data_IF_563056060423
#
_entry.id   IF_563056060423
#
_cell.length_a   1.000
_cell.length_b   1.000
_cell.length_c   1.000
_cell.angle_alpha   90.00
_cell.angle_beta   90.00
_cell.angle_gamma   90.00
#
_symmetry.space_group_name_H-M   'P 1'
#
loop_
_entity.id
_entity.type
_entity.pdbx_description
1 polymer ?
#
# COMPACT_ATOMS: atom_id res chain seq x y z
N UNK A 1 18.92 19.36 5.40
CA UNK A 1 19.67 18.25 5.06
C UNK A 1 19.72 16.94 6.19
N UNK A 2 19.25 16.06 6.07
CA UNK A 2 19.09 15.35 7.12
C UNK A 2 20.89 15.12 7.97
N UNK A 3 21.02 14.75 8.63
CA UNK A 3 22.15 14.22 9.41
C UNK A 3 22.89 13.08 8.68
N UNK A 4 22.34 11.91 7.71
CA UNK A 4 22.50 10.82 7.36
C UNK A 4 22.76 11.26 5.82
N UNK A 5 22.94 12.39 5.37
CA UNK A 5 22.93 12.41 3.77
C UNK A 5 24.15 11.84 3.26
N UNK A 6 25.18 11.62 3.87
CA UNK A 6 27.23 11.06 3.55
C UNK A 6 26.83 9.75 3.86
N UNK A 7 25.49 9.12 4.29
CA UNK A 7 25.08 7.59 3.85
C UNK A 7 24.54 7.23 2.23
N UNK A 8 24.22 8.13 1.96
CA UNK A 8 23.34 7.65 0.69
C UNK A 8 24.33 8.15 -0.82
N UNK A 9 24.18 7.05 -1.30
CA UNK A 9 24.85 6.84 -2.85
C UNK A 9 23.99 7.05 -3.97
N UNK A 10 24.64 7.87 -4.83
CA UNK A 10 23.15 8.06 -5.85
C UNK A 10 23.09 6.65 -6.90
N UNK A 11 22.16 6.64 -7.47
CA UNK A 11 22.00 5.71 -8.40
C UNK A 11 22.60 6.11 -9.88
N UNK A 12 23.21 7.78 -9.97
CA UNK A 12 24.07 7.73 -11.19
C UNK A 12 25.07 6.74 -11.03
N UNK A 13 25.64 7.03 -9.67
CA UNK A 13 27.65 6.63 -9.62
C UNK A 13 27.44 5.02 -9.67
N UNK A 14 26.37 4.27 -10.12
CA UNK A 14 26.33 2.92 -10.40
C UNK A 14 26.03 2.84 -11.77
N UNK A 15 24.90 3.64 -12.61
CA UNK A 15 24.62 3.41 -13.95
C UNK A 15 25.50 3.86 -14.73
N UNK A 16 26.31 4.76 -14.80
CA UNK A 16 27.81 5.66 -14.88
C UNK A 16 28.44 4.40 -15.44
N UNK A 17 28.91 3.44 -14.44
CA UNK A 17 29.94 2.60 -14.45
C UNK A 17 29.39 1.01 -15.06
N UNK A 18 28.27 1.07 -15.55
CA UNK A 18 26.78 -0.09 -16.29
C UNK A 18 26.75 -1.10 -15.29
N UNK A 19 26.42 -0.83 -13.84
CA UNK A 19 25.69 -1.61 -12.68
C UNK A 19 24.17 -1.90 -13.11
N UNK A 20 23.79 -2.48 -12.81
CA UNK A 20 21.93 -2.78 -13.12
C UNK A 20 21.41 -3.64 -11.61
N UNK A 21 20.58 -3.33 -11.13
CA UNK A 21 20.08 -4.07 -9.96
C UNK A 21 19.50 -5.49 -9.94
N UNK A 22 19.15 -6.14 -9.18
CA UNK A 22 18.39 -7.35 -9.35
C UNK A 22 17.28 -7.57 -9.58
N UNK A 23 16.60 -8.38 -9.53
CA UNK A 23 15.08 -8.62 -9.75
C UNK A 23 13.94 -8.31 -8.14
N UNK A 24 15.19 -7.93 -7.07
CA UNK A 24 14.41 -6.59 -6.44
C UNK A 24 14.87 -5.72 -5.88
N UNK A 25 15.81 -5.13 -6.66
CA UNK A 25 16.07 -3.43 -6.77
C UNK A 25 17.15 -3.61 -6.37
N UNK A 26 18.05 -4.40 -5.79
CA UNK A 26 18.80 -4.35 -4.92
C UNK A 26 20.60 -4.36 -5.98
N UNK A 27 21.29 -3.30 -5.76
CA UNK A 27 22.38 -3.16 -6.25
C UNK A 27 23.94 -3.86 -5.86
N UNK A 28 24.53 -4.29 -6.95
CA UNK A 28 26.17 -4.30 -6.04
C UNK A 28 26.94 -3.67 -6.63
N UNK A 29 28.14 -3.12 -6.04
CA UNK A 29 29.21 -2.63 -6.12
C UNK A 29 30.21 -3.86 -7.02
N UNK A 30 31.55 -3.07 -7.68
CA UNK A 30 32.34 -4.13 -7.99
C UNK A 30 33.14 -4.92 -7.04
N UNK A 31 33.04 -4.35 -5.95
CA UNK A 31 33.68 -5.03 -4.98
C UNK A 31 32.92 -5.62 -4.29
N UNK A 32 31.92 -5.74 -4.43
CA UNK A 32 30.78 -6.64 -3.65
C UNK A 32 30.14 -5.94 -2.85
N UNK A 33 30.22 -5.30 -2.56
CA UNK A 33 29.05 -4.43 -1.27
C UNK A 33 27.99 -4.11 -1.98
N UNK A 34 26.78 -4.39 -0.99
CA UNK A 34 25.10 -4.76 -1.36
C UNK A 34 24.82 -3.47 -1.14
N UNK A 35 24.06 -2.72 -1.79
CA UNK A 35 23.12 -1.73 -1.56
C UNK A 35 21.53 -1.94 -2.07
N UNK A 36 20.95 -0.98 -0.94
CA UNK A 36 19.37 -1.62 -1.04
C UNK A 36 18.87 -0.10 -1.46
N UNK A 37 17.82 -0.18 -2.08
CA UNK A 37 16.90 0.97 -3.13
C UNK A 37 16.71 1.94 -1.52
N UNK A 38 16.69 3.27 -1.59
CA UNK A 38 15.91 4.52 -0.70
C UNK A 38 15.05 4.77 -0.91
N UNK A 39 13.58 4.12 -0.29
CA UNK A 39 12.56 4.55 -0.30
C UNK A 39 12.09 6.08 0.03
N UNK A 40 11.46 6.43 -1.12
CA UNK A 40 10.86 8.02 -0.99
C UNK A 40 9.62 8.42 -0.96
N UNK A 41 8.68 9.40 -0.34
CA UNK A 41 7.16 9.30 -0.76
C UNK A 41 7.27 9.19 -2.09
N UNK A 42 7.44 9.80 -2.71
CA UNK A 42 6.80 10.07 -4.13
C UNK A 42 6.98 8.16 -4.83
N UNK A 43 7.69 7.39 -4.29
CA UNK A 43 8.10 6.14 -4.67
C UNK A 43 6.46 5.09 -4.55
N UNK A 44 5.80 5.74 -3.46
CA UNK A 44 4.81 4.90 -3.05
C UNK A 44 3.08 5.48 -3.11
N UNK A 45 2.48 4.70 -3.05
CA UNK A 45 0.81 5.52 -3.20
C UNK A 45 -0.16 4.31 -2.10
N UNK A 46 -1.43 4.39 -2.18
CA UNK A 46 -1.80 3.82 -1.24
C UNK A 46 -2.09 2.41 -2.51
N UNK A 47 -1.72 1.19 -1.90
CA UNK A 47 -1.42 -0.21 -1.85
C UNK A 47 -0.31 -0.58 -3.16
N UNK A 48 -0.10 0.61 -3.68
CA UNK A 48 1.19 0.65 -4.40
C UNK A 48 2.70 1.35 -3.47
N UNK A 49 3.30 -0.02 -3.90
CA UNK A 49 4.55 -0.15 -3.21
C UNK A 49 5.61 0.85 -4.06
N UNK A 50 6.23 0.33 -4.92
CA UNK A 50 6.54 0.62 -6.31
C UNK A 50 6.24 1.84 -7.17
N UNK A 51 5.48 2.80 -6.98
CA UNK A 51 4.92 3.58 -7.76
C UNK A 51 5.42 4.44 -8.69
N UNK A 52 6.68 5.17 -8.68
CA UNK A 52 7.72 5.94 -9.26
C UNK A 52 9.08 5.60 -9.37
N UNK A 53 9.70 6.20 -10.84
CA UNK A 53 10.82 5.15 -10.89
C UNK A 53 11.31 6.77 -11.26
N UNK A 54 12.82 6.73 -10.81
CA UNK A 54 13.85 8.28 -10.64
C UNK A 54 14.04 8.09 -12.59
N UNK A 55 13.94 9.60 -12.78
CA UNK A 55 14.76 9.45 -14.19
C UNK A 55 16.10 10.35 -14.16
N UNK A 56 15.93 11.71 -13.50
CA UNK A 56 16.66 12.63 -13.50
C UNK A 56 16.78 13.34 -11.99
N UNK A 57 17.74 14.10 -12.20
CA UNK A 57 18.08 15.68 -11.35
C UNK A 57 18.50 15.18 -9.99
N UNK A 58 17.77 16.21 -8.93
CA UNK A 58 18.08 16.21 -7.59
C UNK A 58 17.13 16.96 -6.72
N UNK A 59 16.70 16.49 -5.81
CA UNK A 59 16.28 18.05 -4.73
C UNK A 59 14.79 17.99 -5.79
N UNK A 60 14.66 19.34 -5.51
CA UNK A 60 13.07 19.84 -6.61
C UNK A 60 13.22 19.72 -7.79
N UNK A 61 14.42 19.16 -8.49
CA UNK A 61 14.58 19.31 -9.69
C UNK A 61 14.87 17.64 -10.23
N UNK A 62 14.30 16.50 -9.35
CA UNK A 62 14.37 15.36 -9.48
C UNK A 62 13.43 15.46 -10.08
N UNK A 63 13.27 14.44 -11.05
CA UNK A 63 12.14 14.00 -12.29
C UNK A 63 11.84 12.68 -12.19
N UNK A 64 10.41 12.25 -12.15
CA UNK A 64 10.29 10.70 -11.39
C UNK A 64 9.12 10.44 -12.67
N UNK A 65 8.98 9.37 -13.33
CA UNK A 65 8.37 8.71 -14.48
C UNK A 65 7.06 7.72 -12.95
N UNK A 66 5.98 8.12 -13.77
CA UNK A 66 4.83 7.29 -12.93
C UNK A 66 4.19 6.22 -14.39
N UNK A 67 5.25 6.24 -14.94
CA UNK A 67 4.45 5.55 -16.34
C UNK A 67 5.13 3.94 -15.67
N UNK A 68 4.95 3.53 -14.66
CA UNK A 68 5.33 2.15 -14.18
C UNK A 68 4.48 1.12 -14.10
N UNK A 69 4.81 0.01 -15.58
CA UNK A 69 4.33 -1.33 -15.52
C UNK A 69 4.47 -1.74 -13.93
N UNK A 70 3.10 -2.44 -13.61
CA UNK A 70 3.36 -3.00 -12.08
C UNK A 70 4.17 -4.48 -12.29
N UNK A 71 4.98 -4.56 -10.94
CA UNK A 71 6.11 -5.41 -10.99
C UNK A 71 7.20 -5.18 -11.63
N UNK A 72 7.63 -3.89 -12.15
CA UNK A 72 8.89 -3.06 -12.35
C UNK A 72 9.94 -3.41 -11.54
N UNK A 73 11.24 -2.99 -11.60
CA UNK A 73 12.44 -3.38 -10.99
C UNK A 73 12.21 -2.08 -9.88
N UNK A 74 12.69 -1.80 -8.51
CA UNK A 74 12.57 -0.85 -8.02
C UNK A 74 13.67 0.21 -8.60
N UNK A 75 13.14 1.51 -8.81
CA UNK A 75 14.43 2.48 -9.36
C UNK A 75 14.67 3.70 -8.15
N UNK A 76 15.31 3.44 -7.61
CA UNK A 76 15.37 4.67 -6.50
C UNK A 76 16.22 5.92 -7.03
N UNK A 77 15.97 7.01 -6.33
CA UNK A 77 16.96 8.27 -6.59
C UNK A 77 18.60 7.69 -6.10
N UNK A 78 18.59 6.97 -4.49
CA UNK A 78 19.77 6.98 -3.76
C UNK A 78 19.30 5.48 -3.44
N UNK A 79 20.43 4.94 -2.93
CA UNK A 79 20.99 3.63 -1.96
C UNK A 79 21.64 3.69 -0.80
N UNK A 80 21.70 2.48 0.04
CA UNK A 80 22.05 2.68 1.01
C UNK A 80 22.71 1.52 1.17
N UNK A 81 24.20 1.68 1.96
CA UNK A 81 24.95 0.08 1.92
C UNK A 81 24.06 -0.72 3.10
N UNK A 82 23.83 -2.22 2.97
CA UNK A 82 23.28 -3.50 3.36
C UNK A 82 23.73 -3.45 4.66
N UNK A 83 25.38 -3.38 4.93
CA UNK A 83 26.02 -3.67 6.32
C UNK A 83 25.47 -2.57 7.24
N UNK A 84 25.46 -0.93 6.42
CA UNK A 84 25.08 0.06 7.62
C UNK A 84 23.43 0.14 7.90
N UNK A 85 22.81 -0.42 7.15
CA UNK A 85 21.27 -1.18 7.88
C UNK A 85 20.95 -1.70 8.82
N UNK A 86 21.91 -2.58 8.80
CA UNK A 86 22.33 -3.96 9.21
C UNK A 86 22.93 -3.84 10.71
N UNK A 87 23.70 -3.00 10.59
CA UNK A 87 24.38 -2.23 12.00
C UNK A 87 23.74 -1.73 12.77
N UNK A 88 22.89 -0.40 11.97
CA UNK A 88 22.25 0.89 12.52
C UNK A 88 20.81 1.13 12.97
N UNK A 89 20.38 0.30 11.33
CA UNK A 89 18.39 -0.01 12.17
C UNK A 89 18.06 -1.31 11.22
N UNK A 90 18.17 -2.47 11.98
CA UNK A 90 18.24 -3.80 11.49
C UNK A 90 16.57 -4.31 10.84
N UNK A 91 15.45 -3.37 12.04
CA UNK A 91 14.39 -3.61 11.75
C UNK A 91 13.80 -3.19 10.93
N UNK A 92 14.59 -2.04 10.12
CA UNK A 92 13.69 -1.42 8.55
C UNK A 92 13.85 -2.98 7.53
N UNK A 93 14.31 -3.58 7.89
CA UNK A 93 14.76 -4.74 6.59
C UNK A 93 13.57 -5.89 6.88
N UNK A 94 12.62 -5.70 8.69
CA UNK A 94 11.71 -6.79 8.58
C UNK A 94 10.45 -5.77 7.80
N UNK A 95 9.01 -6.52 7.69
CA UNK A 95 7.95 -5.96 6.62
C UNK A 95 7.08 -4.91 8.33
N UNK A 96 6.87 -3.98 7.79
CA UNK A 96 6.08 -2.99 8.34
C UNK A 96 5.49 -1.82 6.70
N UNK A 97 4.52 -1.25 8.22
CA UNK A 97 3.66 -0.18 7.54
C UNK A 97 4.44 0.87 7.23
N UNK A 98 4.56 1.37 5.78
CA UNK A 98 4.59 2.81 5.47
C UNK A 98 4.10 3.69 4.86
N UNK A 99 4.53 5.54 5.73
CA UNK A 99 3.15 6.13 5.54
C UNK A 99 3.85 7.29 5.17
N UNK A 100 3.26 8.16 4.19
CA UNK A 100 3.62 9.52 3.49
C UNK A 100 3.65 10.18 5.15
N UNK A 101 4.91 11.37 5.24
CA UNK A 101 4.83 12.29 6.49
C UNK A 101 4.20 13.44 6.07
N UNK A 102 3.75 13.61 5.10
CA UNK A 102 3.25 15.16 4.85
C UNK A 102 2.08 14.76 4.12
N UNK A 103 1.03 15.13 4.01
CA UNK A 103 -0.55 14.77 3.43
C UNK A 103 -0.95 16.27 3.82
N UNK A 104 -2.00 16.46 2.91
CA UNK A 104 -2.54 17.91 2.81
C UNK A 104 -4.01 17.17 3.00
N UNK A 105 -5.10 17.62 4.06
CA UNK A 105 -6.82 17.53 4.34
C UNK A 105 -7.10 17.98 2.95
N UNK A 106 -6.70 18.83 2.31
CA UNK A 106 -7.56 19.36 0.69
C UNK A 106 -6.84 18.47 -0.33
N UNK A 107 -5.99 17.39 -0.35
CA UNK A 107 -5.63 16.28 -1.44
C UNK A 107 -6.81 15.30 -1.35
N UNK A 108 -6.91 14.65 -2.53
CA UNK A 108 -7.84 13.77 -3.22
C UNK A 108 -7.74 12.31 -2.33
N UNK A 109 -6.24 12.28 -2.07
CA UNK A 109 -5.99 11.07 -0.52
C UNK A 109 -5.03 11.97 0.81
N UNK A 110 -5.28 11.88 1.37
CA UNK A 110 -4.83 12.48 2.89
C UNK A 110 -3.82 10.88 3.36
N UNK A 111 -4.03 9.91 3.44
CA UNK A 111 -3.32 8.96 4.19
C UNK A 111 -3.51 8.31 3.14
N UNK A 112 -1.69 8.47 2.93
CA UNK A 112 -1.07 7.62 1.63
C UNK A 112 -0.59 6.10 2.50
N UNK A 113 -0.75 5.65 2.83
CA UNK A 113 -0.22 4.37 3.04
C UNK A 113 0.09 3.06 2.61
N UNK A 114 0.80 2.15 2.77
CA UNK A 114 1.24 1.22 1.85
C UNK A 114 1.79 0.21 2.81
N UNK A 115 1.98 -1.29 2.44
CA UNK A 115 3.23 -2.42 3.35
C UNK A 115 3.96 -2.42 2.81
N UNK A 116 5.30 -2.48 3.56
CA UNK A 116 6.75 -2.31 2.91
C UNK A 116 7.28 -3.82 3.48
N UNK A 117 7.73 -4.77 2.27
CA UNK A 117 8.46 -6.02 2.74
C UNK A 117 9.43 -5.95 3.44
N UNK A 118 10.13 -4.91 3.71
CA UNK A 118 11.67 -4.71 4.30
C UNK A 118 12.53 -3.86 3.73
N UNK A 119 11.98 -2.74 3.48
CA UNK A 119 13.22 -1.60 2.49
C UNK A 119 13.29 -0.24 3.19
N UNK A 120 14.55 0.09 3.41
CA UNK A 120 14.96 1.51 4.17
C UNK A 120 14.06 2.87 3.23
N UNK A 121 14.01 3.62 4.43
CA UNK A 121 13.29 4.70 3.94
C UNK A 121 13.85 6.33 4.44
N UNK A 122 13.56 6.99 3.46
CA UNK A 122 14.01 8.54 3.71
C UNK A 122 12.66 9.09 4.63
N UNK A 123 12.94 10.68 5.12
CA UNK A 123 12.57 11.30 5.89
C UNK A 123 10.88 11.62 5.75
N UNK A 124 10.69 11.71 4.16
CA UNK A 124 9.24 11.80 3.58
C UNK A 124 8.42 10.71 3.98
N UNK A 125 8.60 9.53 4.33
CA UNK A 125 7.95 8.57 5.25
C UNK A 125 7.75 7.95 6.51
N UNK A 126 6.92 7.81 7.33
CA UNK A 126 6.73 6.98 8.49
C UNK A 126 6.75 5.65 8.61
N UNK A 127 7.06 4.96 9.58
CA UNK A 127 7.00 3.84 9.28
C UNK A 127 6.49 3.23 10.56
N UNK A 128 5.11 1.95 10.62
CA UNK A 128 4.95 1.64 11.50
C UNK A 128 5.32 0.03 11.48
N UNK A 129 5.80 -0.26 12.98
CA UNK A 129 6.39 -1.79 13.16
C UNK A 129 5.49 -2.30 14.16
N UNK A 130 4.96 -3.94 14.14
CA UNK A 130 4.56 -4.43 14.82
C UNK A 130 4.98 -4.35 15.98
N UNK A 131 4.40 -4.15 17.65
CA UNK A 131 4.53 -4.56 18.86
C UNK A 131 4.31 -5.62 19.25
N UNK A 132 3.76 -6.63 18.71
CA UNK A 132 3.54 -7.89 18.69
C UNK A 132 3.26 -8.64 17.55
N UNK A 133 3.62 -10.20 17.92
CA UNK A 133 3.34 -11.00 16.90
C UNK A 133 1.98 -11.16 16.31
N UNK A 134 0.60 -10.68 17.23
CA UNK A 134 -1.04 -11.11 16.36
C UNK A 134 -1.31 -9.50 15.76
N UNK A 135 -0.23 -8.85 15.50
CA UNK A 135 -0.95 -7.68 14.40
C UNK A 135 -0.80 -8.05 13.38
N UNK A 136 -1.66 -7.88 12.54
CA UNK A 136 -1.99 -8.57 11.11
C UNK A 136 -1.37 -7.14 10.41
N UNK A 137 -0.44 -7.02 10.08
CA UNK A 137 0.19 -5.35 9.23
C UNK A 137 -0.34 -5.40 7.91
N UNK A 138 -1.11 -6.82 6.92
CA UNK A 138 -1.79 -6.63 5.95
C UNK A 138 -3.21 -6.38 6.16
N UNK A 139 -3.60 -6.70 7.35
CA UNK A 139 -5.48 -6.06 7.50
C UNK A 139 -5.19 -4.91 7.98
N UNK A 140 -4.04 -4.43 8.74
CA UNK A 140 -3.47 -2.83 9.03
C UNK A 140 -3.34 -2.14 7.65
N UNK A 141 -2.82 -2.59 7.17
CA UNK A 141 -2.59 -1.70 5.42
C UNK A 141 -3.86 -1.66 5.03
N UNK A 142 -4.49 -2.92 4.64
CA UNK A 142 -5.80 -2.69 4.01
C UNK A 142 -7.10 -1.33 4.64
N UNK A 143 -6.94 -1.50 6.44
CA UNK A 143 -7.69 -0.85 6.81
C UNK A 143 -7.25 0.84 6.56
N UNK A 144 -6.17 1.31 6.91
CA UNK A 144 -5.42 2.55 7.06
C UNK A 144 -5.44 3.06 5.25
N UNK A 145 -5.31 2.33 4.32
CA UNK A 145 -5.45 2.47 2.99
C UNK A 145 -7.61 2.94 2.48
N UNK A 146 -8.39 2.78 3.39
CA UNK A 146 -9.45 3.10 2.79
C UNK A 146 -9.62 4.71 2.89
N UNK A 147 -11.04 4.45 2.35
CA UNK A 147 -11.44 6.24 2.09
C UNK A 147 -11.99 6.37 3.86
N UNK A 148 -12.86 5.54 4.18
CA UNK A 148 -13.20 5.45 5.40
C UNK A 148 -12.02 5.98 6.68
N UNK A 149 -10.86 5.00 6.82
CA UNK A 149 -10.29 5.59 7.69
C UNK A 149 -9.61 7.10 7.22
N UNK A 150 -9.33 6.92 6.06
CA UNK A 150 -8.63 8.81 5.00
C UNK A 150 -9.85 9.97 5.91
N UNK A 151 -11.00 9.51 5.61
CA UNK A 151 -12.11 10.41 5.78
C UNK A 151 -11.76 10.33 7.60
N UNK A 152 -12.09 9.94 8.66
CA UNK A 152 -11.81 9.71 9.86
C UNK A 152 -10.48 10.39 10.34
N UNK A 153 -9.24 10.25 9.32
CA UNK A 153 -7.96 10.59 9.56
C UNK A 153 -7.85 11.99 8.96
N UNK A 154 -8.45 12.43 8.55
CA UNK A 154 -8.62 14.30 7.49
C UNK A 154 -9.08 15.35 7.99
N UNK A 155 -10.19 14.49 8.79
CA UNK A 155 -10.92 15.48 10.09
C UNK A 155 -10.34 15.67 11.65
N UNK A 156 -8.94 15.02 11.41
CA UNK A 156 -8.25 15.12 12.69
C UNK A 156 -7.31 16.29 12.25
N UNK A 157 -6.59 16.13 10.96
CA UNK A 157 -5.36 17.07 10.51
C UNK A 157 -5.82 18.24 10.51
N UNK A 158 -4.94 19.01 11.34
CA UNK A 158 -4.62 20.83 11.44
C UNK A 158 -3.95 21.37 10.67
N UNK A 159 -2.80 20.56 10.14
CA UNK A 159 -0.83 20.57 9.00
C UNK A 159 -0.90 19.66 8.17
N UNK A 160 -0.13 20.15 7.18
CA UNK A 160 0.39 19.19 6.39
C UNK A 160 1.28 18.30 6.81
N UNK A 161 1.52 18.57 7.82
CA UNK A 161 2.92 17.30 8.69
C UNK A 161 1.93 16.73 9.17
N UNK A 162 1.61 15.19 9.08
CA UNK A 162 1.11 14.15 9.69
C UNK A 162 1.64 13.69 10.73
N UNK A 163 1.14 14.44 12.12
CA UNK A 163 1.98 13.93 13.24
C UNK A 163 1.50 12.65 13.77
N UNK A 164 2.64 12.16 14.03
CA UNK A 164 2.52 10.38 14.84
C UNK A 164 1.16 10.50 15.95
N UNK A 165 1.58 11.68 17.04
CA UNK A 165 0.46 11.89 18.17
C UNK A 165 -1.32 11.42 17.35
N UNK A 166 -1.52 12.25 16.20
CA UNK A 166 -2.73 12.00 15.77
C UNK A 166 -3.06 10.62 14.99
N UNK A 167 -2.14 10.08 14.53
CA UNK A 167 -1.92 8.29 13.73
C UNK A 167 -2.54 7.53 14.67
N UNK A 168 -2.09 7.43 15.76
CA UNK A 168 -2.39 6.82 17.06
C UNK A 168 -3.25 6.73 17.94
N UNK A 169 -3.86 7.93 17.34
CA UNK A 169 -5.38 7.98 17.96
C UNK A 169 -6.08 8.23 17.23
N UNK A 170 -6.35 7.87 15.59
CA UNK A 170 -7.35 7.16 15.08
C UNK A 170 -7.69 5.84 15.02
N UNK A 171 -8.80 5.60 15.78
CA UNK A 171 -9.21 4.43 15.76
C UNK A 171 -9.58 3.46 14.50
N UNK A 172 -8.67 2.01 14.38
CA UNK A 172 -8.62 1.20 13.95
C UNK A 172 -9.92 0.37 14.41
N UNK A 173 -10.82 -0.93 13.56
CA UNK A 173 -11.37 -1.83 14.40
C UNK A 173 -10.28 -2.99 15.07
N UNK A 174 -11.05 -3.72 16.05
CA UNK A 174 -10.19 -4.67 16.25
C UNK A 174 -9.53 -5.28 15.91
N UNK A 175 -8.47 -6.01 16.15
CA UNK A 175 -7.51 -6.94 15.33
C UNK A 175 -8.33 -8.79 15.39
N UNK A 176 -9.12 -8.84 16.46
CA UNK A 176 -9.97 -9.82 16.49
C UNK A 176 -10.81 -10.14 15.69
N UNK A 177 -11.32 -9.00 15.06
CA UNK A 177 -12.58 -8.67 13.74
C UNK A 177 -12.14 -9.62 12.53
N UNK A 178 -13.01 -10.73 12.49
CA UNK A 178 -13.19 -11.78 11.25
C UNK A 178 -13.04 -11.49 10.47
N UNK A 179 -13.31 -9.95 9.74
CA UNK A 179 -12.99 -9.48 8.22
C UNK A 179 -11.11 -8.92 8.64
N UNK A 180 -11.08 -8.70 9.45
CA UNK A 180 -9.53 -8.24 9.46
C UNK A 180 -8.79 -9.57 8.50
N UNK A 181 -8.33 -10.70 8.37
CA UNK A 181 -7.96 -11.61 7.79
C UNK A 181 -8.18 -11.72 6.60
N UNK A 182 -9.81 -11.49 5.89
CA UNK A 182 -10.63 -11.10 4.50
C UNK A 182 -9.50 -9.20 3.78
N UNK A 183 -9.66 -8.72 4.98
CA UNK A 183 -9.17 -7.31 4.62
C UNK A 183 -7.71 -7.12 4.14
N UNK A 184 -6.61 -7.97 4.65
CA UNK A 184 -5.13 -8.43 4.70
C UNK A 184 -4.97 -9.65 3.51
N UNK A 185 -5.73 -10.44 3.14
CA UNK A 185 -5.79 -11.11 1.98
C UNK A 185 -6.17 -10.42 0.60
N UNK A 186 -7.43 -9.77 0.75
CA UNK A 186 -7.48 -8.14 -0.52
C UNK A 186 -6.04 -7.62 -0.85
N UNK A 187 -5.74 -6.99 0.50
CA UNK A 187 -4.76 -5.92 0.82
C UNK A 187 -3.57 -6.17 0.19
N UNK A 188 -2.27 -7.56 0.09
CA UNK A 188 -1.45 -8.09 -0.44
C UNK A 188 -1.97 -8.76 -1.95
N UNK A 189 -2.74 -8.90 -2.49
CA UNK A 189 -3.12 -8.99 -3.74
C UNK A 189 -3.25 -7.24 -4.56
N UNK A 190 -3.16 -6.22 -3.71
CA UNK A 190 -2.89 -4.98 -4.69
C UNK A 190 -1.58 -4.70 -4.33
N UNK A 191 -0.82 -4.65 -3.10
CA UNK A 191 0.26 -4.05 -2.96
C UNK A 191 1.87 -5.58 -3.37
N UNK A 192 1.37 -6.41 -3.41
CA UNK A 192 2.33 -7.23 -3.51
C UNK A 192 2.67 -8.03 -5.21
N UNK A 193 2.85 -6.63 -5.64
CA UNK A 193 3.29 -7.33 -7.67
C UNK A 193 4.55 -7.19 -7.49
N UNK A 194 5.65 -7.27 -6.82
CA UNK A 194 6.95 -7.74 -7.06
C UNK A 194 7.61 -8.71 -6.16
N UNK A 195 8.44 -9.46 -7.08
CA UNK A 195 9.57 -10.51 -6.65
C UNK A 195 9.49 -10.03 -4.42
N UNK A 196 9.83 -8.72 -4.17
CA UNK A 196 10.52 -8.78 -2.96
C UNK A 196 9.27 -8.80 -1.83
N UNK A 197 8.08 -9.31 -2.19
CA UNK A 197 6.74 -9.92 -1.74
C UNK A 197 6.79 -11.29 -1.40
N UNK A 198 7.77 -11.92 -2.21
CA UNK A 198 7.30 -13.46 -1.95
C UNK A 198 7.68 -14.07 -0.73
N UNK A 199 8.58 -13.44 -0.11
CA UNK A 199 8.21 -14.34 1.51
C UNK A 199 7.08 -14.07 2.15
N UNK A 200 6.30 -12.85 1.78
CA UNK A 200 5.13 -12.48 2.65
C UNK A 200 3.76 -13.35 1.89
N UNK A 201 3.92 -13.38 0.51
CA UNK A 201 2.97 -14.53 -0.46
C UNK A 201 2.96 -15.95 -0.03
N UNK A 202 4.24 -16.48 0.45
CA UNK A 202 4.70 -17.91 1.33
C UNK A 202 3.76 -17.83 2.34
N UNK A 203 4.30 -16.79 3.18
CA UNK A 203 3.47 -17.19 5.12
C UNK A 203 1.93 -16.87 4.91
N UNK A 204 1.57 -16.09 3.79
CA UNK A 204 -0.03 -16.37 3.04
C UNK A 204 -0.31 -17.58 3.19
N UNK A 205 -0.10 -18.24 2.07
CA UNK A 205 -0.17 -19.35 1.76
C UNK A 205 0.03 -20.40 2.88
N UNK A 206 0.92 -20.35 3.66
CA UNK A 206 0.71 -20.96 4.87
C UNK A 206 -0.15 -21.12 6.02
N UNK A 207 -0.57 -19.92 6.03
CA UNK A 207 -1.61 -19.36 6.55
C UNK A 207 -3.10 -19.87 6.27
N UNK A 208 -3.17 -19.65 4.67
CA UNK A 208 -4.23 -20.42 3.99
C UNK A 208 -4.39 -21.44 3.50
N UNK A 209 -3.46 -22.54 3.12
CA UNK A 209 -3.15 -23.46 2.78
C UNK A 209 -3.20 -23.67 1.40
N UNK A 210 -3.38 -24.97 0.48
CA UNK A 210 -3.55 -25.22 -0.72
C UNK A 210 -4.57 -24.24 -1.55
N UNK A 211 -5.64 -23.82 -0.79
CA UNK A 211 -6.82 -23.22 -1.82
C UNK A 211 -6.19 -21.93 -1.87
N UNK A 212 -4.82 -20.92 -1.54
CA UNK A 212 -4.57 -20.12 -2.56
C UNK A 212 -3.98 -20.23 -3.66
N UNK A 213 -4.60 -20.21 -4.98
CA UNK A 213 -3.77 -19.83 -5.94
C UNK A 213 -2.11 -18.75 -5.94
N UNK A 214 -1.28 -18.68 -6.81
CA UNK A 214 -0.31 -18.77 -6.92
C UNK A 214 -0.49 -17.29 -7.69
N UNK A 215 -1.33 -17.41 -8.41
CA UNK A 215 -1.43 -15.77 -9.44
C UNK A 215 -2.51 -15.09 -9.40
N UNK A 216 -2.88 -15.00 -8.15
CA UNK A 216 -4.04 -14.11 -6.94
C UNK A 216 -3.33 -12.49 -7.17
N UNK A 217 -2.76 -11.98 -7.67
CA UNK A 217 -1.87 -10.50 -7.85
C UNK A 217 -3.02 -9.91 -8.83
N UNK A 218 -3.39 -8.19 -8.43
CA UNK A 218 -3.53 -8.06 -9.36
C UNK A 218 -3.71 -6.54 -10.02
N UNK A 219 -3.27 -6.69 -11.28
CA UNK A 219 -2.69 -5.46 -12.30
C UNK A 219 -3.57 -4.67 -12.81
N UNK A 220 -4.27 -5.41 -13.36
CA UNK A 220 -5.28 -4.40 -14.31
C UNK A 220 -6.45 -3.66 -13.53
N UNK A 221 -6.57 -2.25 -13.48
CA UNK A 221 -7.42 -1.24 -13.00
C UNK A 221 -8.93 -1.79 -13.03
N UNK A 222 -9.73 -2.41 -13.37
CA UNK A 222 -10.42 -3.33 -13.33
C UNK A 222 -10.70 -4.05 -12.18
N UNK A 223 -9.09 -5.00 -11.94
CA UNK A 223 -9.33 -6.06 -11.12
C UNK A 223 -8.99 -5.06 -9.42
N UNK A 224 -8.04 -4.16 -9.90
CA UNK A 224 -7.51 -3.59 -8.74
C UNK A 224 -8.47 -2.47 -8.20
N UNK A 225 -9.59 -1.71 -8.73
CA UNK A 225 -10.80 -0.98 -8.36
C UNK A 225 -11.88 -1.71 -7.54
N UNK A 226 -12.23 -3.23 -8.31
CA UNK A 226 -12.95 -3.94 -7.79
C UNK A 226 -12.20 -4.52 -6.40
N UNK A 227 -11.07 -4.97 -6.21
CA UNK A 227 -10.80 -5.62 -4.98
C UNK A 227 -10.09 -4.62 -3.92
N UNK A 228 -10.33 -3.17 -4.64
CA UNK A 228 -10.01 -2.21 -3.17
C UNK A 228 -11.13 -1.70 -2.65
N UNK A 229 -12.49 -1.62 -3.82
CA UNK A 229 -13.69 -1.33 -3.31
C UNK A 229 -14.71 -2.20 -2.65
N UNK A 230 -14.26 -3.54 -2.69
CA UNK A 230 -14.29 -4.80 -1.69
C UNK A 230 -13.42 -4.40 -0.22
N UNK A 231 -12.51 -4.25 -0.07
CA UNK A 231 -11.71 -3.43 0.76
C UNK A 231 -12.42 -2.56 1.98
N UNK A 232 -12.99 -1.90 0.92
CA UNK A 232 -13.64 -0.74 1.08
C UNK A 232 -15.17 -1.72 2.37
N UNK A 233 -15.84 -1.90 1.37
CA UNK A 233 -17.10 -2.24 2.00
C UNK A 233 -16.75 -3.29 3.13
N UNK A 234 -15.67 -4.06 3.32
CA UNK A 234 -15.30 -4.52 4.18
C UNK A 234 -14.82 -3.48 5.37
N UNK A 235 -14.11 -2.69 5.60
CA UNK A 235 -13.71 -1.96 6.58
C UNK A 235 -14.91 -1.09 6.93
N UNK A 236 -15.90 -0.30 5.85
CA UNK A 236 -17.33 0.49 6.21
C UNK A 236 -17.59 -0.67 7.42
N UNK A 237 -17.91 -1.61 7.06
CA UNK A 237 -19.09 -3.15 7.77
C UNK A 237 -18.13 -2.79 9.24
N UNK A 238 -16.97 -3.23 9.25
CA UNK A 238 -16.13 -3.33 10.14
C UNK A 238 -16.16 -1.96 11.55
N UNK A 239 -16.90 -0.47 10.72
CA UNK A 239 -17.06 0.22 11.23
C UNK A 239 -18.28 0.81 11.46
N UNK A 240 -19.09 -0.50 11.36
CA UNK A 240 -20.80 -0.04 10.97
C UNK A 240 -21.01 0.77 10.18
N UNK A 241 -20.85 1.06 9.38
CA UNK A 241 -21.01 2.08 8.22
C UNK A 241 -21.92 1.77 7.24
N UNK A 242 -22.90 1.86 6.60
CA UNK A 242 -23.69 1.73 5.31
C UNK A 242 -23.50 2.68 4.02
N UNK A 243 -24.60 2.06 3.06
CA UNK A 243 -24.32 2.46 1.56
C UNK A 243 -24.51 4.40 1.68
N UNK A 244 -25.16 4.78 2.97
CA UNK A 244 -25.96 6.20 3.07
C UNK A 244 -24.80 6.72 3.74
N UNK A 245 -24.01 6.09 4.93
CA UNK A 245 -22.56 6.87 5.19
C UNK A 245 -21.17 6.70 3.98
N UNK A 246 -21.36 5.51 3.46
CA UNK A 246 -20.63 6.22 2.26
C UNK A 246 -20.49 7.06 1.40
N UNK A 247 -21.78 7.02 0.65
CA UNK A 247 -22.63 8.19 0.11
C UNK A 247 -22.23 9.65 0.75
N UNK A 248 -22.45 9.56 1.89
CA UNK A 248 -21.72 10.60 2.50
C UNK A 248 -20.61 11.36 3.13
N UNK A 249 -19.59 9.84 3.14
CA UNK A 249 -18.38 10.15 3.17
C UNK A 249 -18.00 10.92 1.52
N UNK A 250 -18.38 9.85 0.53
CA UNK A 250 -18.01 10.82 -0.57
C UNK A 250 -17.85 11.88 -1.05
N UNK A 251 -19.13 12.29 -0.78
CA UNK A 251 -19.91 13.69 -1.15
C UNK A 251 -18.97 14.92 -0.03
N UNK A 252 -19.04 14.56 1.34
CA UNK A 252 -18.84 15.71 2.43
C UNK A 252 -17.48 16.21 1.74
N UNK A 253 -16.27 15.52 0.86
CA UNK A 253 -15.02 15.61 0.23
C UNK A 253 -15.34 17.19 -0.96
N UNK A 254 -16.54 17.81 -1.07
CA UNK A 254 -16.87 18.14 -2.21
C UNK A 254 -17.74 19.35 -1.77
N UNK A 255 -17.57 19.74 -0.85
CA UNK A 255 -18.44 21.04 -0.40
C UNK A 255 -18.27 22.15 -1.18
N UNK A 256 -19.64 22.92 -1.65
CA UNK A 256 -19.63 24.68 -2.10
C UNK A 256 -18.36 24.76 -1.26
N UNK A 257 -17.58 26.25 -2.14
CA UNK A 257 -17.64 27.43 -1.41
C UNK A 257 -17.81 28.17 -0.77
N UNK A 258 -19.45 28.04 -0.90
CA UNK A 258 -20.38 29.05 -0.17
C UNK A 258 -20.71 28.12 1.13
N UNK A 259 -20.75 26.97 1.20
CA UNK A 259 -20.89 26.16 2.20
C UNK A 259 -20.03 26.61 3.33
N UNK A 260 -18.62 26.12 2.95
CA UNK A 260 -17.84 26.48 3.65
C UNK A 260 -16.95 27.61 3.95
N UNK A 261 -17.26 29.05 3.25
CA UNK A 261 -17.15 30.16 3.55
C UNK A 261 -18.00 30.72 5.12
N UNK A 262 -19.24 30.17 5.66
CA UNK A 262 -19.69 30.52 6.44
C UNK A 262 -18.76 29.83 7.36
N UNK A 263 -17.80 29.10 7.74
CA UNK A 263 -16.88 28.73 8.71
C UNK A 263 -15.85 29.39 8.73
N UNK A 264 -15.02 29.66 9.78
CA UNK A 264 -14.28 30.58 10.00
C UNK A 264 -12.70 30.55 9.26
N UNK A 265 -12.42 29.68 8.70
CA UNK A 265 -10.98 29.46 7.79
C UNK A 265 -11.32 28.81 6.37
N UNK A 266 -11.27 29.65 5.39
CA UNK A 266 -11.79 29.24 4.02
C UNK A 266 -10.24 28.51 3.12
N UNK A 267 -9.17 28.43 4.50
CA UNK A 267 -7.74 27.87 3.00
C UNK A 267 -7.76 26.35 3.02
N UNK A 268 -8.54 25.83 4.88
CA UNK A 268 -8.61 24.91 5.34
C UNK A 268 -9.49 23.57 4.68
N UNK A 269 -10.84 24.50 3.90
CA UNK A 269 -11.93 24.08 3.63
C UNK A 269 -12.84 23.84 2.55
N UNK A 270 -11.78 23.36 1.52
CA UNK A 270 -12.48 23.18 0.23
C UNK A 270 -11.21 21.12 0.17
N UNK A 271 -11.96 20.45 0.66
CA UNK A 271 -10.97 18.84 -0.03
C UNK A 271 -11.46 18.25 -0.31
N UNK A 272 -11.00 17.55 -1.47
CA UNK A 272 -11.35 17.35 -3.11
C UNK A 272 -12.14 15.98 -2.53
N UNK A 273 -13.14 15.93 -3.43
CA UNK A 273 -13.00 14.71 -3.48
C UNK A 273 -12.96 13.18 -3.82
N UNK A 274 -13.02 12.36 -2.74
CA UNK A 274 -12.20 10.94 -3.28
C UNK A 274 -12.68 10.13 -4.64
N UNK A 275 -13.23 10.97 -5.13
CA UNK A 275 -13.66 10.34 -6.41
C UNK A 275 -12.62 10.83 -7.78
N UNK A 276 -11.83 11.97 -7.36
CA UNK A 276 -10.89 12.24 -8.17
C UNK A 276 -9.43 11.36 -7.92
N UNK A 277 -9.18 10.63 -7.46
CA UNK A 277 -8.86 9.70 -7.25
C UNK A 277 -8.48 8.30 -9.01
N UNK A 278 -9.35 8.19 -9.08
CA UNK A 278 -9.48 7.98 -10.77
C UNK A 278 -10.41 8.52 -11.62
N UNK A 279 -10.55 9.85 -11.67
CA UNK A 279 -11.52 10.82 -12.43
C UNK A 279 -11.48 10.67 -13.40
N UNK A 280 -10.42 10.12 -13.83
CA UNK A 280 -10.09 9.95 -15.79
C UNK A 280 -11.14 8.47 -16.14
N UNK A 281 -11.44 8.00 -15.10
CA UNK A 281 -11.95 6.49 -15.46
C UNK A 281 -13.34 6.98 -15.94
N UNK A 282 -14.29 6.12 -16.44
CA UNK A 282 -15.61 6.41 -16.55
C UNK A 282 -16.21 6.11 -14.93
N UNK A 283 -17.41 6.91 -15.02
CA UNK A 283 -17.90 7.25 -13.34
C UNK A 283 -18.07 5.16 -13.09
N UNK A 284 -18.42 4.46 -13.60
CA UNK A 284 -18.78 2.56 -13.28
C UNK A 284 -18.09 2.45 -13.24
N UNK A 285 -16.34 2.84 -13.31
CA UNK A 285 -15.04 2.07 -13.47
C UNK A 285 -14.64 2.99 -11.68
N UNK A 286 -14.74 3.65 -11.41
CA UNK A 286 -14.43 4.60 -10.65
C UNK A 286 -14.91 3.65 -9.16
N UNK A 287 -14.07 3.99 -7.84
CA UNK A 287 -13.22 2.81 -6.83
C UNK A 287 -14.89 3.21 -5.95
N UNK A 288 -15.14 4.65 -5.72
CA UNK A 288 -15.98 5.05 -5.05
C UNK A 288 -17.33 4.71 -5.71
N UNK A 289 -17.68 4.74 -6.66
CA UNK A 289 -18.86 4.31 -7.75
C UNK A 289 -19.12 2.81 -7.12
N UNK A 290 -17.95 1.59 -7.21
CA UNK A 290 -17.74 0.66 -7.21
C UNK A 290 -18.68 0.26 -6.24
N UNK A 291 -17.44 0.64 -4.99
CA UNK A 291 -17.53 0.66 -3.58
C UNK A 291 -19.37 1.14 -3.13
N UNK A 292 -19.81 2.14 -3.31
CA UNK A 292 -21.38 2.20 -2.92
C UNK A 292 -22.24 1.06 -3.69
N UNK A 293 -21.99 0.62 -4.67
CA UNK A 293 -23.12 -0.71 -5.24
C UNK A 293 -22.87 -1.72 -5.20
N UNK A 294 -21.15 -1.78 -4.39
CA UNK A 294 -20.76 -3.42 -3.65
C UNK A 294 -21.67 -3.42 -2.43
N UNK A 295 -21.82 -2.05 -1.48
CA UNK A 295 -22.61 -2.14 -0.42
C UNK A 295 -23.64 -2.10 -0.46
N UNK A 296 -24.86 -1.75 -1.07
CA UNK A 296 -25.98 -1.64 -1.74
C UNK A 296 -26.46 -2.87 -1.97
N UNK A 297 -25.22 -3.91 -3.11
CA UNK A 297 -25.86 -5.06 -3.21
C UNK A 297 -25.50 -6.02 -2.04
N UNK A 298 -24.70 -5.65 -1.09
CA UNK A 298 -24.25 -6.56 0.14
C UNK A 298 -25.52 -6.34 1.06
N UNK A 299 -26.66 -5.28 0.79
CA UNK A 299 -27.60 -4.90 2.05
C UNK A 299 -28.76 -5.55 1.53
N UNK A 300 -28.75 -5.80 -0.17
CA UNK A 300 -29.60 -6.67 -0.21
C UNK A 300 -29.66 -8.20 0.66
N UNK A 301 -29.18 -8.97 0.52
CA UNK A 301 -28.70 -9.73 1.42
C UNK A 301 -29.57 -9.71 2.73
N UNK A 302 -29.10 -8.27 3.61
CA UNK A 302 -29.68 -8.40 4.95
C UNK A 302 -29.40 -7.36 5.39
N UNK A 303 -29.91 -6.33 6.19
CA UNK A 303 -29.24 -5.60 7.06
C UNK A 303 -28.28 -5.59 8.31
N UNK A 304 -28.53 -7.12 8.92
CA UNK A 304 -28.10 -7.60 9.79
C UNK A 304 -27.29 -8.85 9.71
N UNK A 305 -26.39 -8.49 8.78
CA UNK A 305 -25.52 -9.56 8.61
C UNK A 305 -24.14 -9.68 9.34
N UNK A 306 -24.26 -11.02 9.82
CA UNK A 306 -23.17 -11.20 10.80
C UNK A 306 -21.66 -11.74 9.61
N UNK A 307 -20.22 -11.38 10.27
CA UNK A 307 -18.94 -11.46 9.26
C UNK A 307 -18.77 -12.41 8.92
N UNK A 308 -18.99 -13.60 9.01
CA UNK A 308 -18.76 -14.65 8.48
C UNK A 308 -19.50 -14.86 7.15
N UNK A 309 -20.40 -13.99 7.19
CA UNK A 309 -21.84 -14.38 6.21
C UNK A 309 -21.28 -12.81 4.86
N UNK A 310 -20.93 -11.81 5.48
CA UNK A 310 -20.11 -10.59 4.53
C UNK A 310 -18.98 -11.12 4.07
N UNK A 311 -17.99 -11.96 4.97
CA UNK A 311 -17.19 -12.57 4.16
C UNK A 311 -17.41 -13.71 3.21
N UNK A 312 -18.07 -14.44 3.42
CA UNK A 312 -18.55 -15.42 2.68
C UNK A 312 -19.38 -14.83 0.97
N UNK A 313 -20.09 -13.87 1.20
CA UNK A 313 -20.64 -13.19 -0.48
C UNK A 313 -19.45 -12.55 -0.69
N UNK A 314 -18.48 -11.30 0.01
CA UNK A 314 -17.60 -10.89 -0.60
C UNK A 314 -16.50 -12.09 -1.36
N UNK A 315 -16.22 -13.18 -1.00
CA UNK A 315 -15.64 -14.05 -1.49
C UNK A 315 -16.14 -14.71 -2.47
N UNK A 316 -17.60 -14.69 -3.01
CA UNK A 316 -17.81 -14.66 -3.93
C UNK A 316 -18.47 -14.36 -5.26
N UNK A 317 -18.48 -12.61 -4.68
CA UNK A 317 -18.00 -11.68 -6.23
C UNK A 317 -16.45 -11.70 -6.16
N UNK A 318 -15.47 -12.33 -5.58
CA UNK A 318 -14.35 -12.25 -6.16
C UNK A 318 -13.96 -13.60 -6.85
N UNK A 319 -14.93 -14.48 -6.50
CA UNK A 319 -14.59 -15.94 -7.64
C UNK A 319 -15.18 -15.87 -8.64
N UNK A 320 -16.21 -14.90 -8.64
CA UNK A 320 -16.89 -14.21 -9.88
C UNK A 320 -15.90 -13.55 -11.02
N UNK A 321 -15.00 -12.76 -10.22
CA UNK A 321 -13.69 -12.24 -11.12
C UNK A 321 -13.17 -13.00 -11.64
N UNK A 322 -12.95 -13.35 -13.00
CA UNK A 322 -12.12 -13.91 -13.61
C UNK A 322 -10.31 -13.73 -13.45
N UNK A 323 -9.74 -14.05 -13.82
CA UNK A 323 -8.26 -13.84 -13.59
C UNK A 323 -7.99 -12.82 -14.37
N UNK A 324 -6.81 -11.95 -13.56
CA UNK A 324 -6.60 -10.90 -14.20
C UNK A 324 -5.30 -11.05 -15.32
N UNK A 325 -6.02 -10.30 -16.37
CA UNK A 325 -5.42 -10.84 -17.91
C UNK A 325 -4.22 -10.24 -17.88
N UNK A 326 -3.96 -9.09 -17.13
CA UNK A 326 -2.23 -8.46 -16.93
C UNK A 326 -1.73 -8.71 -16.28
N UNK A 327 -1.60 -9.88 -15.94
CA UNK A 327 -0.57 -10.43 -14.85
C UNK A 327 0.38 -10.79 -15.66
N UNK A 328 1.84 -10.24 -15.49
CA UNK A 328 2.81 -10.44 -15.97
C UNK A 328 3.30 -12.09 -16.37
N UNK A 329 3.73 -12.57 -16.89
CA UNK A 329 4.25 -13.98 -17.25
C UNK A 329 5.34 -14.25 -16.08
N UNK A 330 6.22 -13.73 -16.07
CA UNK A 330 7.02 -13.67 -15.08
C UNK A 330 6.75 -14.00 -13.41
N UNK A 331 5.30 -13.31 -12.89
CA UNK A 331 4.86 -13.29 -11.97
C UNK A 331 3.51 -14.98 -12.15
N UNK A 332 3.64 -15.82 -13.12
CA UNK A 332 2.78 -16.67 -13.00
C UNK A 332 3.41 -18.48 -13.11
N UNK A 333 3.84 -18.17 -11.33
CA UNK A 333 4.97 -19.04 -10.73
C UNK A 333 4.66 -19.95 -10.31
N UNK A 334 5.03 -21.26 -9.74
CA UNK A 334 4.04 -21.99 -8.62
C UNK A 334 4.72 -21.92 -7.78
N UNK A 335 4.58 -22.16 -6.68
CA UNK A 335 4.68 -21.96 -5.39
C UNK A 335 5.96 -22.40 -4.52
N UNK A 336 6.63 -23.43 -5.34
CA UNK A 336 8.33 -24.09 -5.67
C UNK A 336 9.26 -22.59 -5.95
N UNK A 337 8.59 -21.85 -7.21
CA UNK A 337 9.39 -20.88 -7.81
C UNK A 337 9.22 -19.76 -6.89
N UNK A 338 8.33 -19.31 -5.95
CA UNK A 338 8.28 -18.49 -4.91
C UNK A 338 9.11 -18.44 -4.24
N UNK A 339 8.91 -20.19 -3.48
CA UNK A 339 9.94 -20.24 -2.46
C UNK A 339 11.27 -20.08 -2.63
N UNK A 340 11.93 -20.22 -3.95
CA UNK A 340 13.39 -19.89 -4.52
C UNK A 340 13.40 -18.80 -4.47
N UNK A 341 12.55 -17.88 -5.11
CA UNK A 341 12.57 -16.15 -5.15
C UNK A 341 12.65 -15.85 -3.63
N UNK A 342 11.86 -16.45 -2.44
CA UNK A 342 12.01 -15.82 -1.34
C UNK A 342 13.44 -16.66 -0.48
N UNK A 343 14.08 -17.19 -0.83
CA UNK A 343 15.35 -18.03 -0.35
C UNK A 343 16.38 -17.12 -0.96
N UNK A 344 16.41 -16.67 -2.33
CA UNK A 344 17.34 -15.86 -3.01
C UNK A 344 17.32 -14.63 -1.70
N UNK A 345 16.08 -13.55 -2.01
CA UNK A 345 16.02 -12.46 -1.14
C UNK A 345 16.34 -12.59 0.41
N UNK A 346 16.07 -13.48 0.67
CA UNK A 346 16.62 -13.83 2.48
C UNK A 346 17.95 -14.29 2.76
N UNK A 347 18.68 -14.85 1.41
CA UNK A 347 19.88 -14.90 1.57
C UNK A 347 21.37 -13.58 1.40
N UNK A 348 20.35 -12.71 0.44
CA UNK A 348 20.68 -11.28 0.19
C UNK A 348 20.69 -10.54 1.51
N UNK A 349 19.86 -10.37 1.93
CA UNK A 349 19.49 -9.85 3.18
C UNK A 349 20.28 -10.50 4.64
N UNK A 350 21.01 -11.25 4.40
CA UNK A 350 21.54 -12.34 5.73
C UNK A 350 20.64 -12.61 6.73
N UNK A 351 19.07 -12.78 6.22
CA UNK A 351 18.25 -13.14 7.30
C UNK A 351 18.43 -15.07 6.69
N UNK A 352 18.31 -15.58 7.99
CA UNK A 352 18.55 -17.12 8.06
C UNK A 352 17.23 -17.91 7.76
N UNK A 353 17.89 -18.68 6.14
CA UNK A 353 16.71 -19.60 5.90
C UNK A 353 15.90 -20.44 7.19
N UNK A 354 14.46 -19.75 7.54
CA UNK A 354 13.61 -21.09 8.38
C UNK A 354 13.73 -22.33 7.45
N UNK A 355 14.38 -23.10 7.96
CA UNK A 355 13.96 -24.73 7.37
C UNK A 355 12.16 -24.82 7.20
N UNK A 356 12.22 -25.13 5.85
CA UNK A 356 10.93 -25.39 5.29
C UNK A 356 10.31 -26.94 6.04
#
# INVERSE_FOLDING_TARGET
>A
MTSDSDKFTRISDFTEIGLEPDEFGIWRSKEGDVFMPLFQGIMMNVFEFNRATWVSGSGHSAKWSKDLVPGGIIWPQYLVRLDEIQQSKPHVLSPHIVTRNLGDSLSWRTSITTYSPGYPKGNSLGSLFPTNKETDLLALNGIMSTFCFDYHWRLRLTSLNQSWAFKKETRVPPPSHLLCDLAGILSIRLVGTDFSFATVWLDLKDKLGNQLPSNIMAFSHKHRSFIQACIEVIVAKMYGLDSKDLRFIFSECEHTVDFLSSRANTSTLNPKGFWRVDSHHPPNQRVTNICVSLMERLEIYGTQLNEHEISKIILSWIDELEQDPEVPDKFKLTWNEWANISRRHKTILGKPNKQV
#
